data_IF_728051943714
#
_entry.id   IF_728051943714
#
_cell.length_a   1.000
_cell.length_b   1.000
_cell.length_c   1.000
_cell.angle_alpha   90.00
_cell.angle_beta   90.00
_cell.angle_gamma   90.00
#
_symmetry.space_group_name_H-M   'P 1'
#
loop_
_entity.id
_entity.type
_entity.pdbx_description
1 polymer ?
#
# COMPACT_ATOMS: atom_id res chain seq x y z
N UNK A 1 0.48 3.60 1.97
CA UNK A 1 0.58 3.69 3.35
C UNK A 1 1.42 2.55 3.81
N UNK A 2 3.02 2.69 3.81
CA UNK A 2 3.50 1.45 4.06
C UNK A 2 3.79 1.36 5.52
N UNK A 3 3.48 0.02 6.04
CA UNK A 3 3.86 -0.03 7.47
C UNK A 3 5.25 -0.66 7.08
N UNK A 4 6.27 -0.42 7.91
CA UNK A 4 7.64 -0.66 8.39
C UNK A 4 7.54 -1.92 8.90
N UNK A 5 8.07 -3.08 8.63
CA UNK A 5 8.32 -4.51 9.03
C UNK A 5 9.68 -4.27 9.96
N UNK A 6 9.31 -4.48 11.39
CA UNK A 6 9.85 -4.63 12.53
C UNK A 6 10.87 -5.77 12.00
N UNK A 7 12.54 -5.00 12.85
CA UNK A 7 13.49 -6.26 13.22
C UNK A 7 13.20 -7.56 14.35
N UNK A 8 14.05 -8.18 13.80
CA UNK A 8 14.06 -9.59 14.57
C UNK A 8 14.11 -9.41 15.90
N UNK A 9 13.36 -9.95 17.10
CA UNK A 9 13.61 -9.90 18.61
C UNK A 9 14.26 -11.18 19.21
N UNK A 10 15.23 -10.88 18.82
CA UNK A 10 16.04 -12.64 18.68
C UNK A 10 17.21 -12.12 19.61
N UNK A 11 17.47 -12.21 20.41
CA UNK A 11 18.35 -12.12 22.20
C UNK A 11 18.58 -11.65 23.20
N UNK A 12 17.77 -11.72 24.36
CA UNK A 12 18.13 -10.88 25.52
C UNK A 12 18.32 -12.61 26.43
N UNK A 13 19.70 -12.52 26.67
CA UNK A 13 20.31 -13.21 27.83
C UNK A 13 19.74 -12.38 29.30
N UNK A 14 18.99 -13.01 29.31
CA UNK A 14 18.49 -12.52 30.94
C UNK A 14 19.14 -13.09 32.10
N UNK A 15 19.90 -12.52 32.93
CA UNK A 15 20.21 -12.80 34.14
C UNK A 15 18.72 -12.40 35.32
N UNK A 16 18.61 -13.40 36.09
CA UNK A 16 17.79 -13.18 36.86
C UNK A 16 18.16 -12.86 38.39
N UNK A 17 17.77 -11.36 38.93
CA UNK A 17 17.89 -10.91 40.22
C UNK A 17 16.77 -10.42 41.13
N UNK A 18 16.20 -11.49 42.13
CA UNK A 18 14.86 -11.34 42.39
C UNK A 18 14.97 -9.92 43.47
N UNK A 19 14.26 -8.93 43.16
CA UNK A 19 14.24 -7.99 44.29
C UNK A 19 12.90 -7.17 43.99
N UNK A 20 11.86 -7.26 45.02
CA UNK A 20 10.97 -6.60 44.84
C UNK A 20 9.39 -7.00 43.42
N UNK A 21 9.21 -8.35 43.33
CA UNK A 21 7.98 -8.43 42.90
C UNK A 21 6.91 -7.88 41.85
N UNK A 22 8.04 -7.47 40.61
CA UNK A 22 7.56 -7.03 39.06
C UNK A 22 8.25 -7.27 38.23
N UNK A 23 7.77 -7.99 37.09
CA UNK A 23 8.93 -8.53 36.04
C UNK A 23 8.70 -7.35 35.28
N UNK A 24 10.25 -6.29 35.09
CA UNK A 24 10.54 -5.06 34.51
C UNK A 24 11.86 -5.69 33.97
N UNK A 25 11.41 -6.38 32.67
CA UNK A 25 12.70 -6.62 31.27
C UNK A 25 13.51 -5.46 30.76
N UNK A 26 15.00 -5.73 31.07
CA UNK A 26 15.91 -4.14 31.05
C UNK A 26 16.31 -4.99 29.81
N UNK A 27 15.94 -4.13 28.67
CA UNK A 27 16.67 -3.86 26.94
C UNK A 27 17.93 -3.19 27.25
N UNK A 28 19.30 -3.43 27.33
CA UNK A 28 20.21 -2.47 26.79
C UNK A 28 20.20 -2.07 25.91
N UNK A 29 20.38 -0.81 24.96
CA UNK A 29 20.65 0.18 24.20
C UNK A 29 21.82 0.06 23.99
N UNK A 30 22.53 0.28 22.87
CA UNK A 30 24.19 0.73 22.90
C UNK A 30 24.28 2.38 22.91
N UNK A 31 24.57 2.89 24.09
CA UNK A 31 25.10 3.92 23.64
C UNK A 31 25.60 4.79 22.62
N UNK A 32 24.51 5.74 22.42
CA UNK A 32 25.18 6.84 20.84
C UNK A 32 25.37 8.23 21.78
N UNK A 33 26.84 8.14 22.35
CA UNK A 33 27.30 9.76 22.88
C UNK A 33 27.43 10.52 21.73
N UNK A 34 26.26 11.12 21.48
CA UNK A 34 27.09 12.75 21.17
C UNK A 34 25.16 13.46 20.76
N UNK A 35 24.70 13.19 22.17
CA UNK A 35 24.42 14.94 22.53
C UNK A 35 25.33 15.43 23.23
N UNK A 36 25.39 16.94 22.82
CA UNK A 36 25.93 18.01 23.16
C UNK A 36 24.80 18.64 24.54
N UNK A 37 25.53 18.94 25.93
CA UNK A 37 24.78 19.46 26.88
C UNK A 37 24.04 20.16 26.47
N UNK A 38 22.16 20.00 27.03
CA UNK A 38 21.29 21.15 26.53
C UNK A 38 21.76 22.47 27.67
N UNK A 39 21.89 23.21 27.11
CA UNK A 39 22.23 24.96 27.79
C UNK A 39 21.00 25.07 27.94
N UNK A 40 20.60 24.83 29.19
CA UNK A 40 19.20 25.50 29.39
C UNK A 40 18.76 27.09 29.68
N UNK A 41 19.30 27.92 28.35
CA UNK A 41 18.73 29.26 28.42
C UNK A 41 17.77 29.19 28.02
N UNK A 42 17.22 27.87 27.10
CA UNK A 42 15.38 28.03 26.52
C UNK A 42 14.53 29.15 27.31
N UNK A 43 13.80 30.50 27.28
CA UNK A 43 12.56 30.15 28.23
C UNK A 43 11.66 29.09 28.15
N UNK A 44 11.13 28.94 28.95
CA UNK A 44 9.84 27.74 28.97
C UNK A 44 8.63 28.67 27.55
N UNK A 45 8.80 27.57 26.44
CA UNK A 45 7.12 27.94 25.97
C UNK A 45 6.17 28.25 26.62
N UNK A 46 5.36 29.16 27.59
CA UNK A 46 4.63 29.50 27.72
C UNK A 46 3.71 28.74 26.61
N UNK A 47 2.57 28.07 27.71
CA UNK A 47 1.92 27.45 26.95
C UNK A 47 0.57 28.59 26.26
N UNK A 48 -0.06 28.45 24.62
CA UNK A 48 -0.99 29.34 24.75
C UNK A 48 -1.92 29.15 25.09
N UNK A 49 -2.68 30.52 25.64
CA UNK A 49 -3.91 30.99 26.75
C UNK A 49 -5.15 30.44 25.61
N UNK A 50 -6.01 29.86 26.13
CA UNK A 50 -7.49 29.24 25.12
C UNK A 50 -7.75 30.74 24.85
N UNK A 51 -7.08 30.67 23.74
CA UNK A 51 -8.23 31.65 22.94
C UNK A 51 -7.20 31.73 21.14
N UNK A 52 -6.18 30.96 21.12
CA UNK A 52 -5.87 30.97 19.61
C UNK A 52 -6.32 30.10 18.66
N UNK A 53 -7.16 30.64 17.84
CA UNK A 53 -7.94 29.19 16.75
C UNK A 53 -7.02 29.72 15.52
N UNK A 54 -6.84 28.12 15.88
CA UNK A 54 -5.34 27.43 14.79
C UNK A 54 -5.56 28.13 13.70
N UNK A 55 -5.15 28.34 12.32
CA UNK A 55 -4.79 29.27 11.29
C UNK A 55 -5.02 28.09 10.66
N UNK A 56 -7.07 28.31 10.19
CA UNK A 56 -7.76 27.10 9.00
C UNK A 56 -6.63 26.60 7.90
N UNK A 57 -6.22 25.43 7.74
CA UNK A 57 -5.07 25.13 6.79
C UNK A 57 -5.78 24.93 5.67
N UNK A 58 -5.43 26.44 5.28
CA UNK A 58 -5.70 26.70 3.41
C UNK A 58 -4.96 25.78 2.63
N UNK A 59 -5.96 24.57 2.06
CA UNK A 59 -5.32 24.26 1.57
C UNK A 59 -5.58 24.37 -0.18
N UNK A 60 -4.68 24.61 -1.19
CA UNK A 60 -4.87 25.11 -2.17
C UNK A 60 -5.92 24.30 -2.87
N UNK A 61 -7.07 25.01 -3.39
CA UNK A 61 -7.94 24.42 -4.67
C UNK A 61 -7.28 23.79 -5.70
N UNK A 62 -7.12 22.01 -5.30
CA UNK A 62 -6.98 21.06 -6.64
C UNK A 62 -7.68 21.56 -7.55
N UNK A 63 -7.44 21.40 -9.03
CA UNK A 63 -8.21 21.51 -10.06
C UNK A 63 -7.24 20.79 -10.87
N UNK A 64 -8.53 19.86 -10.73
CA UNK A 64 -7.63 18.54 -12.22
C UNK A 64 -7.75 18.73 -13.59
N UNK A 65 -6.39 18.84 -13.58
CA UNK A 65 -6.15 18.57 -15.60
C UNK A 65 -6.35 17.67 -15.92
N UNK A 66 -7.28 17.69 -16.86
CA UNK A 66 -8.01 16.62 -17.97
C UNK A 66 -7.15 16.30 -18.53
N UNK A 67 -6.94 14.61 -18.89
CA UNK A 67 -6.13 14.31 -20.14
C UNK A 67 -6.31 13.89 -21.11
N UNK A 68 -6.77 14.79 -22.02
CA UNK A 68 -7.49 14.32 -22.51
C UNK A 68 -7.40 12.74 -23.80
N UNK A 69 -6.79 12.63 -23.78
CA UNK A 69 -5.50 10.96 -24.36
C UNK A 69 -6.65 10.08 -23.61
N UNK A 70 -6.37 9.74 -22.27
CA UNK A 70 -6.83 8.67 -21.74
C UNK A 70 -8.30 8.67 -21.61
N UNK A 71 -8.87 9.80 -21.78
CA UNK A 71 -10.49 10.37 -21.77
C UNK A 71 -10.86 10.10 -22.93
N UNK A 72 -10.45 9.85 -24.05
CA UNK A 72 -10.99 9.63 -25.25
C UNK A 72 -10.62 7.77 -25.26
N UNK A 73 -9.45 7.73 -24.92
CA UNK A 73 -9.25 6.20 -25.46
C UNK A 73 -10.31 5.01 -24.44
N UNK A 74 -10.62 5.64 -23.42
CA UNK A 74 -11.47 4.78 -22.21
C UNK A 74 -12.84 5.13 -22.86
N UNK A 75 -13.43 6.76 -23.37
CA UNK A 75 -14.83 6.13 -24.18
C UNK A 75 -14.48 5.35 -25.71
N UNK A 76 -13.54 5.34 -25.98
CA UNK A 76 -13.51 4.42 -27.35
C UNK A 76 -13.72 2.96 -27.02
N UNK A 77 -12.98 2.73 -26.01
CA UNK A 77 -12.99 1.30 -25.18
C UNK A 77 -14.63 1.19 -25.20
N UNK A 78 -15.40 1.96 -23.62
CA UNK A 78 -16.40 1.69 -23.61
C UNK A 78 -17.42 1.24 -24.57
N UNK A 79 -17.26 2.48 -25.97
CA UNK A 79 -17.99 2.45 -27.24
C UNK A 79 -18.29 1.01 -27.79
N UNK A 80 -17.13 0.41 -27.63
CA UNK A 80 -16.21 -1.08 -28.57
C UNK A 80 -16.75 -1.98 -27.71
N UNK A 81 -17.08 -1.80 -26.00
CA UNK A 81 -17.15 -2.72 -25.50
C UNK A 81 -18.55 -3.30 -25.29
N UNK A 82 -19.93 -1.38 -25.74
CA UNK A 82 -21.35 -1.95 -26.15
C UNK A 82 -21.33 -2.14 -27.10
N UNK A 83 -20.63 -2.40 -28.27
CA UNK A 83 -21.01 -2.97 -29.56
C UNK A 83 -20.32 -4.25 -29.88
N UNK A 84 -19.64 -4.82 -28.92
CA UNK A 84 -19.43 -5.99 -28.55
C UNK A 84 -20.48 -6.71 -27.76
N UNK A 85 -20.90 -6.50 -26.91
CA UNK A 85 -22.47 -7.08 -26.70
C UNK A 85 -23.22 -6.80 -26.81
N UNK A 86 -23.62 -6.00 -28.17
CA UNK A 86 -24.88 -6.16 -29.01
C UNK A 86 -24.43 -7.31 -29.91
N UNK A 87 -23.25 -7.39 -30.55
CA UNK A 87 -22.81 -7.79 -31.67
C UNK A 87 -22.38 -9.70 -31.30
N UNK A 88 -21.85 -9.80 -30.28
CA UNK A 88 -21.53 -10.83 -29.62
C UNK A 88 -22.46 -12.34 -29.85
N UNK A 89 -23.93 -12.24 -29.33
CA UNK A 89 -24.91 -12.95 -29.86
C UNK A 89 -25.05 -14.11 -30.77
N UNK A 90 -24.55 -12.98 -31.98
CA UNK A 90 -25.37 -13.32 -32.89
C UNK A 90 -24.10 -13.68 -34.38
N UNK A 91 -22.60 -13.29 -33.48
CA UNK A 91 -21.46 -13.59 -34.37
C UNK A 91 -20.23 -14.62 -33.65
N UNK A 92 -20.05 -14.49 -32.32
CA UNK A 92 -19.59 -15.89 -31.73
C UNK A 92 -19.93 -17.09 -31.65
N UNK A 93 -19.00 -18.32 -32.11
CA UNK A 93 -18.79 -19.38 -31.45
C UNK A 93 -18.25 -19.54 -29.97
N UNK A 94 -19.84 -20.69 -29.16
CA UNK A 94 -19.21 -20.87 -27.77
C UNK A 94 -17.78 -20.91 -27.66
N UNK A 95 -16.59 -21.40 -27.79
CA UNK A 95 -15.34 -21.19 -27.69
C UNK A 95 -14.78 -20.24 -27.43
N UNK A 96 -15.18 -19.29 -28.06
CA UNK A 96 -14.81 -17.46 -27.56
C UNK A 96 -15.75 -17.28 -26.24
N UNK A 97 -16.41 -17.13 -25.92
CA UNK A 97 -16.84 -16.92 -24.37
C UNK A 97 -16.24 -17.80 -23.30
N UNK A 98 -15.59 -19.01 -23.78
CA UNK A 98 -15.07 -19.77 -22.71
C UNK A 98 -14.22 -19.05 -22.56
N UNK A 99 -13.16 -18.76 -23.77
CA UNK A 99 -12.01 -18.20 -23.70
C UNK A 99 -12.09 -16.96 -23.32
N UNK A 100 -12.97 -16.26 -23.36
CA UNK A 100 -13.23 -14.52 -22.29
C UNK A 100 -13.15 -14.87 -21.18
N UNK A 101 -14.24 -15.51 -21.00
CA UNK A 101 -14.04 -15.84 -19.06
C UNK A 101 -13.12 -16.15 -18.68
N UNK A 102 -12.12 -17.44 -19.22
CA UNK A 102 -10.67 -17.89 -18.64
C UNK A 102 -10.00 -16.52 -18.52
N UNK A 103 -9.56 -15.67 -19.72
CA UNK A 103 -8.45 -14.56 -19.95
C UNK A 103 -9.11 -13.52 -18.82
N UNK A 104 -10.27 -13.50 -18.49
CA UNK A 104 -10.97 -12.55 -17.14
C UNK A 104 -10.55 -13.23 -15.98
N UNK A 105 -10.89 -14.03 -15.94
CA UNK A 105 -10.41 -14.86 -14.62
C UNK A 105 -9.19 -14.87 -13.61
N UNK A 106 -8.18 -14.91 -15.27
CA UNK A 106 -6.41 -14.72 -15.21
C UNK A 106 -6.69 -13.85 -14.92
N UNK A 107 -7.09 -12.32 -15.71
CA UNK A 107 -6.84 -11.15 -15.12
C UNK A 107 -7.13 -10.62 -13.92
N UNK A 108 -8.28 -10.91 -13.28
CA UNK A 108 -9.19 -10.87 -12.22
C UNK A 108 -7.61 -11.38 -10.98
N UNK A 109 -7.42 -12.61 -11.50
CA UNK A 109 -6.77 -13.00 -10.66
C UNK A 109 -5.38 -12.28 -10.00
N UNK A 110 -4.36 -12.07 -11.11
CA UNK A 110 -3.05 -11.07 -11.55
C UNK A 110 -3.48 -10.12 -10.48
N UNK A 111 -4.56 -8.96 -10.76
CA UNK A 111 -4.76 -7.91 -10.20
C UNK A 111 -5.17 -8.29 -8.43
N UNK A 112 -5.82 -9.00 -7.97
CA UNK A 112 -6.17 -9.55 -6.73
C UNK A 112 -5.08 -10.41 -5.60
N UNK A 113 -4.39 -11.10 -6.32
CA UNK A 113 -3.67 -12.32 -5.74
C UNK A 113 -2.27 -11.24 -5.71
N UNK A 114 -1.80 -10.68 -6.84
CA UNK A 114 -0.76 -10.19 -7.76
C UNK A 114 -1.05 -8.49 -6.77
N UNK A 115 -1.14 -7.59 -7.59
CA UNK A 115 -1.00 -6.24 -7.31
C UNK A 115 -1.35 -6.05 -6.22
N UNK A 116 -2.13 -6.51 -5.33
CA UNK A 116 -2.92 -6.01 -4.42
C UNK A 116 -2.43 -6.63 -3.35
N UNK A 117 -2.44 -8.45 -3.01
CA UNK A 117 -2.23 -9.10 -1.90
C UNK A 117 -0.90 -9.26 -1.78
N UNK A 118 -0.14 -9.52 -3.32
CA UNK A 118 1.66 -9.54 -2.99
C UNK A 118 2.44 -8.21 -3.17
N UNK A 119 2.06 -7.11 -3.80
CA UNK A 119 3.12 -6.00 -4.37
C UNK A 119 2.27 -5.09 -2.65
N UNK A 120 1.29 -4.77 -3.15
CA UNK A 120 0.71 -3.57 -2.39
C UNK A 120 0.62 -3.64 -0.46
N UNK A 121 -0.03 -5.15 -0.29
CA UNK A 121 -0.22 -4.96 0.94
C UNK A 121 1.00 -6.06 1.07
N UNK A 122 1.61 -7.10 0.78
CA UNK A 122 2.82 -8.10 1.35
C UNK A 122 2.23 -9.04 2.29
N UNK A 123 1.15 -9.20 1.85
CA UNK A 123 0.54 -10.27 2.40
C UNK A 123 1.09 -11.65 3.22
N UNK A 124 1.64 -12.16 1.95
CA UNK A 124 2.45 -13.42 1.78
C UNK A 124 3.84 -13.47 1.11
N UNK A 125 4.64 -14.12 1.56
CA UNK A 125 6.20 -14.10 0.52
C UNK A 125 6.13 -15.22 -0.34
N UNK A 126 5.98 -15.00 -1.28
CA UNK A 126 5.76 -15.62 -2.66
C UNK A 126 7.49 -16.41 -3.16
N UNK A 127 7.71 -16.95 -3.62
CA UNK A 127 8.82 -17.81 -4.17
C UNK A 127 8.94 -16.93 -5.45
N UNK A 128 9.87 -17.06 -6.50
CA UNK A 128 10.44 -16.20 -7.65
C UNK A 128 9.30 -17.01 -8.88
N UNK A 129 9.38 -18.10 -8.93
CA UNK A 129 8.28 -18.93 -10.43
C UNK A 129 6.88 -18.34 -9.72
N UNK A 130 6.49 -17.97 -8.36
CA UNK A 130 4.78 -17.40 -8.31
C UNK A 130 4.98 -15.73 -8.81
N UNK A 131 5.88 -15.18 -8.34
CA UNK A 131 5.79 -13.83 -8.81
C UNK A 131 5.87 -13.83 -10.26
N UNK A 132 6.42 -14.20 -11.28
CA UNK A 132 6.85 -14.20 -12.30
C UNK A 132 4.76 -14.27 -13.12
N UNK A 133 4.37 -15.59 -12.53
CA UNK A 133 3.10 -16.04 -13.33
C UNK A 133 1.94 -15.12 -12.78
N UNK A 134 2.43 -14.45 -11.31
CA UNK A 134 1.34 -13.32 -10.91
C UNK A 134 1.70 -11.67 -11.83
N UNK A 135 2.69 -11.73 -12.34
CA UNK A 135 3.26 -10.68 -12.82
C UNK A 135 2.49 -10.63 -14.05
N UNK A 136 2.35 -11.98 -14.88
CA UNK A 136 2.09 -12.46 -16.19
C UNK A 136 0.30 -12.02 -15.93
N UNK A 137 -0.23 -12.91 -15.45
CA UNK A 137 -1.85 -12.77 -15.18
C UNK A 137 -1.99 -11.32 -14.93
N UNK A 138 -1.13 -10.56 -14.18
CA UNK A 138 -1.57 -8.68 -14.26
C UNK A 138 -1.52 -7.84 -15.20
N UNK A 139 -0.59 -8.91 -16.27
CA UNK A 139 -0.30 -7.81 -17.36
C UNK A 139 -1.59 -8.35 -18.77
N UNK A 140 -1.94 -9.46 -18.25
CA UNK A 140 -3.58 -9.34 -18.73
C UNK A 140 -4.64 -9.06 -19.20
N UNK A 141 -4.48 -8.18 -17.07
CA UNK A 141 -5.80 -7.26 -17.06
C UNK A 141 -5.58 -6.27 -17.70
N UNK A 142 -4.65 -5.72 -18.31
CA UNK A 142 -4.44 -4.48 -18.78
C UNK A 142 -4.58 -3.25 -17.93
N UNK A 143 -3.82 -3.28 -16.76
CA UNK A 143 -3.96 -2.23 -15.50
C UNK A 143 -2.74 -1.58 -15.55
#
# INVERSE_FOLDING_TARGET
MAQPMAPDVTSCHGENLMMNGSMSQRCDTPNHSLLDPINNNHPPKSAPSAGAVSPELQYPEWKPEIIWVNTISITILHLLAVYAILTAPFQVLLPTYVWGFFLGGVGGFGVTAGVHRLWTHRAYKAKAPLRVILAICFSVAGQ
#
